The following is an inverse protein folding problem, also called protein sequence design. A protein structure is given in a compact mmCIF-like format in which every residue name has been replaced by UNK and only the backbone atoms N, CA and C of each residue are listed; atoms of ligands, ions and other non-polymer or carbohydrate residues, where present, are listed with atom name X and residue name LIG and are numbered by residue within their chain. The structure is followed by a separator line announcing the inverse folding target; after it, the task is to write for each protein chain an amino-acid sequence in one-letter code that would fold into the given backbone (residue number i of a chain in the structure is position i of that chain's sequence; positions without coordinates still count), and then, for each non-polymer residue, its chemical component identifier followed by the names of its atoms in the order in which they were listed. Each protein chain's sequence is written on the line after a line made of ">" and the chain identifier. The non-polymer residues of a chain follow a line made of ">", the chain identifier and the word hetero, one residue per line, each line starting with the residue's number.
data_IF_968839268793
#
_entry.id   IF_968839268793
#
_cell.length_a   1.000
_cell.length_b   1.000
_cell.length_c   1.000
_cell.angle_alpha   90.00
_cell.angle_beta   90.00
_cell.angle_gamma   90.00
#
_symmetry.space_group_name_H-M   'P 1'
#
loop_
_entity.id
_entity.type
_entity.pdbx_description
1 polymer ?
#
# COMPACT_ATOMS: atom_id res chain seq x y z
N UNK A 1 -21.96 -5.28 -24.13
CA UNK A 1 -21.74 -3.34 -24.17
C UNK A 1 -21.15 -2.84 -23.24
N UNK A 2 -19.53 -2.85 -23.72
CA UNK A 2 -18.35 -2.98 -22.41
C UNK A 2 -17.95 -1.37 -22.73
N UNK A 3 -18.17 -0.78 -21.30
CA UNK A 3 -18.07 0.49 -20.70
C UNK A 3 -16.65 1.23 -21.06
N UNK A 4 -16.25 1.53 -22.23
CA UNK A 4 -14.53 1.76 -21.93
C UNK A 4 -14.26 3.20 -21.39
N UNK A 5 -14.17 2.73 -20.09
CA UNK A 5 -14.16 3.23 -18.35
C UNK A 5 -12.46 4.38 -18.48
N UNK A 6 -11.58 3.18 -19.51
CA UNK A 6 -10.22 4.37 -19.61
C UNK A 6 -9.32 5.17 -20.44
N UNK A 7 -10.63 5.68 -20.86
CA UNK A 7 -10.55 7.36 -21.59
C UNK A 7 -10.73 8.17 -20.33
N UNK A 8 -10.27 9.54 -20.47
CA UNK A 8 -10.67 10.33 -19.55
C UNK A 8 -12.09 10.88 -19.59
N UNK A 9 -13.11 10.79 -18.22
CA UNK A 9 -14.24 10.83 -18.61
C UNK A 9 -14.48 12.30 -18.75
N UNK A 10 -14.97 12.44 -20.18
CA UNK A 10 -15.15 14.10 -21.00
C UNK A 10 -16.48 14.13 -20.55
N UNK A 11 -17.23 15.10 -19.92
CA UNK A 11 -18.47 15.33 -19.45
C UNK A 11 -18.87 16.59 -20.45
N UNK A 12 -19.56 15.73 -21.89
CA UNK A 12 -20.36 16.71 -23.08
C UNK A 12 -19.69 17.75 -23.29
N UNK A 13 -19.03 17.82 -24.53
CA UNK A 13 -18.28 19.10 -25.00
C UNK A 13 -17.31 20.09 -24.54
N UNK A 14 -16.23 19.15 -23.87
CA UNK A 14 -14.90 19.47 -23.91
C UNK A 14 -14.48 20.35 -22.72
N UNK A 15 -15.54 19.80 -21.37
CA UNK A 15 -15.08 20.59 -20.05
C UNK A 15 -14.02 19.46 -19.31
N UNK A 16 -13.11 20.40 -18.32
CA UNK A 16 -11.82 19.97 -17.97
C UNK A 16 -12.44 18.71 -16.77
N UNK A 17 -11.76 17.21 -16.66
CA UNK A 17 -12.16 16.95 -15.62
C UNK A 17 -11.35 18.04 -13.86
N UNK A 18 -12.05 17.85 -12.99
CA UNK A 18 -11.77 18.77 -11.94
C UNK A 18 -11.10 17.42 -11.15
N UNK A 19 -9.76 17.37 -10.90
CA UNK A 19 -8.90 16.31 -10.23
C UNK A 19 -8.64 17.15 -8.63
N UNK A 20 -8.88 16.87 -7.78
CA UNK A 20 -8.41 17.40 -6.46
C UNK A 20 -7.07 16.49 -6.03
N UNK A 21 -6.26 17.33 -5.97
CA UNK A 21 -4.98 16.69 -5.54
C UNK A 21 -4.17 17.30 -3.64
N UNK A 22 -4.27 16.51 -2.68
CA UNK A 22 -3.97 16.76 -1.81
C UNK A 22 -2.62 15.63 -1.19
N UNK A 23 -1.25 16.73 -1.35
CA UNK A 23 -0.17 16.24 -1.00
C UNK A 23 -0.24 16.29 0.89
N UNK A 24 0.40 15.27 1.33
CA UNK A 24 1.07 15.17 2.95
C UNK A 24 1.91 14.70 2.43
N UNK A 25 3.25 16.00 3.32
CA UNK A 25 4.55 16.06 3.81
C UNK A 25 4.71 14.99 4.90
N UNK A 26 4.89 13.74 5.10
CA UNK A 26 5.67 12.78 6.39
C UNK A 26 6.42 13.85 6.85
N UNK A 27 7.50 13.37 6.00
CA UNK A 27 9.12 13.94 6.53
C UNK A 27 9.71 14.67 4.93
N UNK A 28 10.66 15.19 5.58
CA UNK A 28 12.36 16.29 4.55
C UNK A 28 13.31 15.76 5.00
N UNK A 29 13.93 14.66 4.10
CA UNK A 29 15.25 14.31 4.72
C UNK A 29 15.98 14.35 3.44
N UNK A 30 17.58 13.96 4.11
CA UNK A 30 18.54 13.75 3.02
C UNK A 30 19.11 15.01 2.25
N UNK A 31 19.13 16.32 2.94
CA UNK A 31 18.94 17.39 1.83
C UNK A 31 20.68 17.45 1.48
N UNK A 32 20.95 17.18 0.17
CA UNK A 32 22.13 17.37 -0.25
C UNK A 32 22.70 18.99 -0.78
N UNK A 33 23.34 19.43 -0.97
CA UNK A 33 23.67 21.18 -0.72
C UNK A 33 24.68 21.25 -2.28
N UNK A 34 25.53 20.26 -2.41
CA UNK A 34 26.57 20.14 -3.45
C UNK A 34 25.32 19.50 -4.45
N UNK A 35 24.16 18.75 -4.57
CA UNK A 35 23.83 18.04 -5.58
C UNK A 35 22.46 18.99 -5.71
N UNK A 36 22.44 20.08 -4.95
CA UNK A 36 20.93 20.75 -4.83
C UNK A 36 19.69 19.56 -5.02
N UNK A 37 19.28 18.66 -3.90
CA UNK A 37 18.92 17.19 -3.84
C UNK A 37 18.33 17.50 -2.30
N UNK A 38 17.08 16.94 -2.22
CA UNK A 38 16.24 16.47 -1.13
C UNK A 38 15.72 15.70 -1.24
N UNK A 39 14.78 14.80 -0.21
CA UNK A 39 14.03 13.50 0.06
C UNK A 39 13.29 13.82 0.86
N UNK A 40 11.90 13.91 -0.18
CA UNK A 40 10.51 13.86 0.26
C UNK A 40 9.84 12.69 0.45
N UNK A 41 9.43 12.33 1.75
CA UNK A 41 8.85 11.12 2.02
C UNK A 41 7.06 11.85 2.12
N UNK A 42 6.09 11.26 1.23
CA UNK A 42 4.81 11.77 1.14
C UNK A 42 3.31 10.96 0.63
N UNK A 43 2.14 11.31 0.94
CA UNK A 43 1.20 10.62 0.58
C UNK A 43 0.56 11.55 -0.29
N UNK A 44 0.04 11.01 -1.74
CA UNK A 44 -1.11 11.74 -2.19
C UNK A 44 -2.23 11.30 -2.28
N UNK A 45 -3.37 11.95 -2.28
CA UNK A 45 -4.56 11.63 -2.21
C UNK A 45 -5.40 12.32 -3.41
N UNK A 46 -5.46 11.70 -4.13
CA UNK A 46 -6.53 12.46 -5.46
C UNK A 46 -7.72 11.78 -5.26
N UNK A 47 -8.55 12.74 -5.56
CA UNK A 47 -10.47 12.54 -5.78
C UNK A 47 -10.77 13.00 -7.56
N UNK A 48 -11.46 12.28 -7.76
CA UNK A 48 -12.43 12.91 -9.02
C UNK A 48 -13.23 12.02 -9.84
N UNK A 49 -14.87 12.78 -9.78
CA UNK A 49 -16.08 12.19 -10.19
C UNK A 49 -16.17 11.81 -11.16
N UNK A 50 -16.43 10.18 -11.08
CA UNK A 50 -16.45 9.27 -12.41
C UNK A 50 -17.97 9.40 -12.80
N UNK A 51 -18.56 10.33 -13.82
CA UNK A 51 -19.82 10.75 -14.13
C UNK A 51 -20.77 9.08 -14.91
N UNK A 52 -20.02 8.36 -15.71
CA UNK A 52 -20.28 7.73 -16.29
C UNK A 52 -20.35 6.57 -15.20
N UNK A 53 -19.99 6.23 -14.46
CA UNK A 53 -19.79 5.01 -13.76
C UNK A 53 -21.55 4.88 -13.16
N UNK A 54 -21.99 3.48 -13.59
CA UNK A 54 -22.77 3.00 -12.71
C UNK A 54 -22.88 2.29 -12.18
N UNK A 55 -23.38 2.80 -11.15
CA UNK A 55 -23.02 2.26 -9.57
C UNK A 55 -24.56 1.65 -9.19
N UNK A 56 -24.63 0.38 -8.52
CA UNK A 56 -25.53 -0.25 -7.91
C UNK A 56 -25.34 -0.45 -6.62
N UNK A 57 -26.88 0.26 -6.42
CA UNK A 57 -26.39 0.14 -4.45
C UNK A 57 -25.84 -1.56 -3.85
N UNK A 58 -26.24 -2.46 -4.35
CA UNK A 58 -26.28 -3.59 -4.34
C UNK A 58 -24.41 -3.85 -3.63
N UNK A 59 -23.88 -2.69 -4.71
CA UNK A 59 -21.98 -2.90 -4.10
C UNK A 59 -21.95 -2.35 -3.25
N UNK A 60 -22.49 -1.63 -2.63
CA UNK A 60 -22.31 -0.77 -1.01
C UNK A 60 -22.84 -1.91 0.04
N UNK A 61 -21.99 -2.23 1.54
CA UNK A 61 -22.71 -2.60 2.77
C UNK A 61 -23.47 -1.88 3.08
N UNK A 62 -24.69 -2.39 3.87
CA UNK A 62 -25.78 -1.60 4.36
C UNK A 62 -25.64 -0.72 5.41
N UNK A 63 -24.61 0.06 4.92
CA UNK A 63 -24.12 1.35 6.21
C UNK A 63 -23.19 2.00 5.47
N UNK A 64 -22.22 1.40 4.43
CA UNK A 64 -21.34 1.95 3.82
C UNK A 64 -21.31 2.97 2.68
N UNK A 65 -20.58 4.09 2.79
CA UNK A 65 -20.46 5.82 1.94
C UNK A 65 -19.74 4.57 0.84
N UNK A 66 -18.39 4.04 1.26
CA UNK A 66 -17.61 3.64 -0.26
C UNK A 66 -17.15 2.17 -0.06
N UNK A 67 -17.02 1.73 -1.36
CA UNK A 67 -16.14 0.75 -1.38
C UNK A 67 -14.85 0.39 -2.18
N UNK A 68 -13.89 -0.84 -1.55
CA UNK A 68 -12.38 -1.02 -2.34
C UNK A 68 -12.86 -1.32 -3.43
N UNK A 69 -12.30 -1.02 -4.43
CA UNK A 69 -12.37 -1.46 -5.92
C UNK A 69 -11.68 -2.90 -5.89
N UNK A 70 -11.72 -4.08 -6.65
CA UNK A 70 -10.73 -5.06 -6.79
C UNK A 70 -10.04 -4.36 -8.02
N UNK A 71 -8.68 -5.03 -8.29
CA UNK A 71 -7.74 -5.05 -8.63
C UNK A 71 -8.22 -4.77 -10.76
N UNK A 72 -9.35 -6.03 -10.61
CA UNK A 72 -10.12 -5.95 -11.73
C UNK A 72 -10.54 -4.81 -12.70
N UNK A 73 -11.35 -3.92 -11.71
CA UNK A 73 -11.75 -2.60 -12.48
C UNK A 73 -10.77 -1.50 -11.87
N UNK A 74 -9.96 -1.57 -11.28
CA UNK A 74 -9.05 -0.61 -11.53
C UNK A 74 -8.04 -0.24 -12.36
N UNK A 75 -7.65 -1.52 -13.08
CA UNK A 75 -7.26 -1.21 -14.44
C UNK A 75 -8.33 -0.78 -15.88
N UNK A 76 -9.50 -0.76 -15.33
CA UNK A 76 -10.54 -0.31 -16.38
C UNK A 76 -10.27 1.50 -16.29
N UNK A 77 -10.75 1.70 -15.27
CA UNK A 77 -10.99 2.95 -14.95
C UNK A 77 -10.06 3.87 -15.23
N UNK A 78 -9.96 4.66 -15.70
CA UNK A 78 -9.21 6.18 -15.76
C UNK A 78 -8.90 6.88 -14.99
N UNK A 79 -7.36 6.83 -14.56
CA UNK A 79 -7.03 7.71 -13.47
C UNK A 79 -6.06 8.57 -14.27
N UNK A 80 -6.08 10.08 -13.04
CA UNK A 80 -5.06 10.65 -12.92
C UNK A 80 -3.24 10.42 -12.98
N UNK A 81 -2.54 11.15 -14.05
CA UNK A 81 -1.55 10.95 -13.96
C UNK A 81 -0.29 12.26 -13.38
N UNK A 82 -0.73 12.15 -12.73
CA UNK A 82 0.56 13.62 -12.04
C UNK A 82 1.37 12.93 -12.41
N UNK A 83 2.87 13.66 -12.60
CA UNK A 83 4.06 14.10 -12.50
C UNK A 83 4.92 14.93 -11.68
N UNK A 84 6.20 15.08 -11.23
CA UNK A 84 7.23 15.71 -10.55
C UNK A 84 8.16 16.12 -11.69
N UNK A 85 7.77 17.38 -12.47
CA UNK A 85 8.76 17.88 -13.40
C UNK A 85 10.62 18.15 -12.97
N UNK A 86 10.40 18.32 -11.30
CA UNK A 86 11.76 18.28 -10.89
C UNK A 86 12.16 17.53 -9.96
N UNK A 87 11.49 16.10 -10.55
CA UNK A 87 11.81 14.63 -9.27
C UNK A 87 13.49 14.36 -10.19
N UNK A 88 14.62 14.11 -9.51
CA UNK A 88 15.59 13.05 -10.25
C UNK A 88 15.20 11.74 -10.16
N UNK A 89 14.95 11.23 -8.83
CA UNK A 89 14.21 9.84 -9.03
C UNK A 89 12.78 9.70 -8.37
N UNK A 90 11.82 9.41 -8.90
CA UNK A 90 10.51 8.83 -8.58
C UNK A 90 10.06 7.16 -8.91
N UNK A 91 10.52 6.51 -7.36
CA UNK A 91 9.84 5.74 -7.68
C UNK A 91 8.10 5.66 -6.87
N UNK A 92 7.48 6.24 -8.07
CA UNK A 92 6.14 6.82 -7.54
C UNK A 92 5.53 4.87 -7.81
N UNK A 93 5.35 4.11 -6.72
CA UNK A 93 4.80 2.85 -6.83
C UNK A 93 3.13 2.81 -7.02
N UNK A 94 2.69 3.42 -8.03
CA UNK A 94 1.57 3.20 -8.31
C UNK A 94 0.86 1.35 -8.36
N UNK A 95 2.02 0.62 -8.17
CA UNK A 95 0.92 -0.57 -8.62
C UNK A 95 0.66 -1.24 -7.08
N UNK A 96 0.75 -0.43 -6.09
CA UNK A 96 0.23 -0.75 -4.56
C UNK A 96 -1.04 0.41 -4.27
N UNK A 97 -1.53 0.91 -4.82
CA UNK A 97 -2.79 2.14 -4.83
C UNK A 97 -4.20 0.95 -4.83
N UNK A 98 -5.04 1.43 -3.73
CA UNK A 98 -6.12 0.90 -3.58
C UNK A 98 -7.24 2.28 -3.94
N UNK A 99 -8.32 1.88 -5.03
CA UNK A 99 -9.21 2.80 -5.03
C UNK A 99 -10.23 2.52 -4.16
N UNK A 100 -11.09 3.63 -3.24
CA UNK A 100 -12.22 3.83 -2.87
C UNK A 100 -13.08 4.32 -3.80
N UNK A 101 -14.81 3.90 -3.96
CA UNK A 101 -15.27 4.52 -4.57
C UNK A 101 -16.19 5.16 -3.85
N UNK A 102 -16.60 6.05 -3.99
CA UNK A 102 -17.68 6.49 -2.63
C UNK A 102 -19.07 6.36 -3.28
N UNK A 103 -20.64 6.38 -3.27
CA UNK A 103 -21.74 6.05 -3.53
C UNK A 103 -22.52 7.36 -4.30
N UNK A 104 -21.56 8.61 -4.13
CA UNK A 104 -21.39 9.55 -5.40
C UNK A 104 -20.77 10.06 -6.33
N UNK A 105 -20.19 8.69 -6.67
CA UNK A 105 -19.30 8.74 -7.75
C UNK A 105 -17.97 9.24 -8.01
N UNK A 106 -17.53 9.31 -6.17
CA UNK A 106 -16.32 9.91 -5.91
C UNK A 106 -15.57 9.27 -6.22
N UNK A 107 -14.38 8.88 -7.10
CA UNK A 107 -12.90 7.73 -6.96
C UNK A 107 -11.68 8.57 -5.96
N UNK A 108 -11.36 8.01 -4.91
CA UNK A 108 -10.23 8.39 -4.11
C UNK A 108 -9.34 7.56 -4.46
N UNK A 109 -7.90 7.99 -4.78
CA UNK A 109 -6.90 7.28 -4.88
C UNK A 109 -5.90 7.56 -4.00
N UNK A 110 -5.20 6.91 -3.28
CA UNK A 110 -3.99 7.28 -2.06
C UNK A 110 -2.85 6.78 -2.06
N UNK A 111 -1.94 7.02 -2.48
CA UNK A 111 -0.54 6.95 -3.55
C UNK A 111 0.06 7.03 -1.82
N UNK A 112 0.91 5.94 -1.99
CA UNK A 112 2.15 5.87 -0.86
C UNK A 112 3.53 6.00 -1.96
N UNK A 113 4.32 6.51 -1.50
CA UNK A 113 6.11 6.93 -2.33
C UNK A 113 6.51 5.75 -1.50
N UNK A 114 7.26 5.02 -2.08
CA UNK A 114 7.71 3.36 -1.40
C UNK A 114 8.54 3.08 -0.40
N UNK A 115 8.48 4.45 -0.01
CA UNK A 115 9.34 4.57 1.00
C UNK A 115 8.39 3.31 2.56
N UNK A 116 6.85 3.65 2.72
CA UNK A 116 6.58 2.88 3.83
C UNK A 116 6.49 1.70 3.61
N UNK A 117 5.95 0.96 2.02
CA UNK A 117 6.36 0.02 1.72
C UNK A 117 7.81 -0.98 2.04
N UNK A 118 8.64 -0.10 2.68
CA UNK A 118 10.39 -0.45 2.74
C UNK A 118 10.25 -0.93 4.67
N UNK A 119 9.94 -0.01 5.42
CA UNK A 119 9.70 0.21 6.12
C UNK A 119 8.42 -1.19 6.88
N UNK A 120 7.42 -1.21 6.40
CA UNK A 120 6.81 -2.24 6.49
C UNK A 120 7.49 -3.94 6.21
N UNK A 121 8.18 -3.87 5.32
CA UNK A 121 8.73 -4.95 4.72
C UNK A 121 10.20 -5.72 5.84
N UNK A 122 10.24 -4.27 6.06
CA UNK A 122 11.54 -4.40 6.96
C UNK A 122 11.16 -4.89 8.52
N UNK A 123 10.13 -4.26 8.75
CA UNK A 123 9.57 -4.95 10.35
C UNK A 123 8.98 -6.02 9.76
N UNK A 124 7.93 -6.52 9.17
CA UNK A 124 8.31 -7.65 8.61
C UNK A 124 8.80 -8.78 8.74
N UNK A 125 10.27 -8.29 8.07
CA UNK A 125 11.54 -9.49 8.18
C UNK A 125 12.31 -9.72 9.39
N UNK A 126 11.80 -8.60 10.05
CA UNK A 126 12.63 -8.60 12.10
C UNK A 126 11.18 -9.35 12.52
N UNK A 127 10.04 -9.20 12.12
CA UNK A 127 9.23 -10.41 13.05
C UNK A 127 9.46 -11.78 13.01
N UNK A 128 9.60 -11.73 11.53
CA UNK A 128 9.92 -13.15 10.70
C UNK A 128 11.04 -13.88 11.46
N UNK A 129 12.46 -12.98 11.88
CA UNK A 129 13.87 -13.45 12.40
C UNK A 129 13.51 -13.73 13.52
N UNK A 130 12.84 -13.02 14.18
CA UNK A 130 12.61 -13.04 15.53
C UNK A 130 11.68 -14.31 16.06
N UNK A 131 10.74 -14.70 15.39
CA UNK A 131 10.26 -15.67 15.60
C UNK A 131 10.60 -17.23 15.36
N UNK A 132 11.29 -16.75 13.95
CA UNK A 132 12.44 -18.06 13.54
C UNK A 132 13.70 -18.09 14.81
N UNK A 133 14.24 -17.56 15.17
CA UNK A 133 15.25 -17.79 16.70
C UNK A 133 14.47 -17.72 17.46
N UNK A 134 12.79 -17.42 17.89
CA UNK A 134 12.73 -18.14 19.44
C UNK A 134 12.14 -19.28 19.23
N UNK A 135 11.79 -19.99 17.61
CA UNK A 135 11.82 -21.30 17.59
C UNK A 135 13.39 -22.44 17.53
N UNK A 136 13.99 -21.56 17.50
CA UNK A 136 15.24 -22.31 17.51
C UNK A 136 15.50 -22.54 18.63
N UNK A 137 15.70 -21.49 19.53
CA UNK A 137 16.05 -21.52 21.00
C UNK A 137 14.97 -22.57 21.93
N UNK A 138 13.82 -22.52 21.32
CA UNK A 138 13.28 -23.82 22.37
C UNK A 138 13.05 -25.31 21.94
N UNK A 139 13.55 -25.11 20.60
CA UNK A 139 14.39 -26.43 19.76
C UNK A 139 15.69 -26.66 20.64
N UNK A 140 16.48 -25.50 21.01
CA UNK A 140 17.89 -26.29 21.64
C UNK A 140 17.70 -26.54 23.01
N UNK A 141 16.79 -25.54 23.74
CA UNK A 141 16.90 -25.86 25.14
C UNK A 141 15.96 -27.08 25.41
N UNK A 142 15.04 -27.28 24.59
CA UNK A 142 14.24 -28.83 24.68
C UNK A 142 15.63 -30.26 24.57
N UNK A 143 16.17 -30.20 23.09
CA UNK A 143 17.42 -30.74 23.18
C UNK A 143 18.15 -30.75 24.35
N UNK A 144 18.66 -29.90 24.96
CA UNK A 144 19.56 -29.61 26.21
C UNK A 144 18.28 -30.45 27.38
N UNK A 145 17.49 -30.08 27.99
CA UNK A 145 16.78 -31.32 28.26
C UNK A 145 16.70 -32.19 28.32
N UNK A 146 16.23 -32.78 27.37
CA UNK A 146 16.30 -34.18 26.76
C UNK A 146 18.13 -34.55 27.15
N UNK A 147 18.99 -34.38 27.02
CA UNK A 147 20.48 -34.75 26.94
C UNK A 147 20.65 -34.58 28.24
N UNK A 148 19.83 -33.50 29.05
CA UNK A 148 20.18 -33.73 30.40
C UNK A 148 19.62 -34.74 31.50
N UNK A 149 18.05 -35.07 30.89
CA UNK A 149 17.99 -36.25 31.64
C UNK A 149 17.94 -37.78 31.42
N UNK A 150 18.62 -38.10 29.79
CA UNK A 150 19.58 -39.09 29.25
C UNK A 150 20.20 -39.26 30.24
N UNK A 151 21.56 -38.11 30.48
CA UNK A 151 22.36 -37.83 31.25
C UNK A 151 22.52 -38.44 32.64
N UNK A 152 21.16 -38.17 33.06
CA UNK A 152 20.84 -38.70 34.86
C UNK A 152 20.35 -39.89 34.68
N UNK A 153 19.91 -40.43 33.86
CA UNK A 153 18.95 -41.65 33.74
C UNK A 153 20.56 -42.79 33.58
N UNK A 154 21.74 -42.13 32.80
CA UNK A 154 22.63 -43.37 32.68
C UNK A 154 23.61 -43.22 33.68
N UNK A 155 23.37 -42.50 35.01
CA UNK A 155 24.43 -42.39 35.87
C UNK A 155 23.64 -43.17 37.34
N UNK A 156 22.54 -43.76 37.31
CA UNK A 156 22.16 -44.25 38.35
C UNK A 156 21.98 -45.83 37.69
N UNK A 157 23.15 -46.75 37.88
CA UNK A 157 23.14 -47.94 37.64
C UNK A 157 22.40 -48.55 38.72
N UNK A 158 21.38 -49.64 38.97
CA UNK A 158 21.05 -50.14 39.87
C UNK A 158 21.99 -51.20 40.83
#
# INVERSE_FOLDING_TARGET
>A
MTQQLKIRPSLSRGKPVVVDFTLFVVDINSINVEDMDFRIDHFICQSWTESRLIITDVIFEKDDDYVILPLEFYEKLWQPDPYFLNSKIETLTHKFSSVMLFKNKTALDLWMAGCMIFVFTSLGEFIVVKVMDLRCQQSVNYQRHLTARLSCMERNPI
#
